data_IF_376729707064
#
_entry.id   IF_376729707064
#
_cell.length_a   1.000
_cell.length_b   1.000
_cell.length_c   1.000
_cell.angle_alpha   90.00
_cell.angle_beta   90.00
_cell.angle_gamma   90.00
#
_symmetry.space_group_name_H-M   'P 1'
#
loop_
_entity.id
_entity.type
_entity.pdbx_description
1 polymer ?
#
# COMPACT_ATOMS: atom_id res chain seq x y z
N UNK A 1 15.86 22.35 4.43
CA UNK A 1 14.11 22.64 4.04
C UNK A 1 13.46 21.56 4.53
N UNK A 2 12.81 21.64 5.26
CA UNK A 2 11.77 20.32 6.14
C UNK A 2 10.32 20.63 5.00
N UNK A 3 9.93 19.13 5.09
CA UNK A 3 8.17 18.70 4.43
C UNK A 3 8.13 17.39 5.48
N UNK A 4 6.99 17.32 5.45
CA UNK A 4 6.25 16.22 5.83
C UNK A 4 4.50 15.43 5.31
N UNK A 5 4.79 13.98 5.64
CA UNK A 5 3.32 13.67 4.52
C UNK A 5 3.12 12.19 5.65
N UNK A 6 1.67 12.08 5.49
CA UNK A 6 1.39 10.74 5.70
C UNK A 6 0.56 10.20 4.92
N UNK A 7 0.87 8.79 4.28
CA UNK A 7 0.29 7.97 3.72
C UNK A 7 -0.93 6.37 3.95
N UNK A 8 -1.60 6.88 4.15
CA UNK A 8 -2.68 5.04 4.31
C UNK A 8 -2.20 3.99 4.03
N UNK A 9 -2.57 2.50 4.46
CA UNK A 9 -2.20 1.83 4.55
C UNK A 9 -3.33 1.31 3.61
N UNK A 10 -3.51 0.33 3.08
CA UNK A 10 -4.60 -0.26 2.62
C UNK A 10 -4.76 -1.98 2.21
N UNK A 11 -6.18 -2.14 2.36
CA UNK A 11 -6.62 -3.60 2.08
C UNK A 11 -6.53 -4.10 0.69
N UNK A 12 -7.13 -5.06 0.34
CA UNK A 12 -6.95 -5.29 -1.04
C UNK A 12 -8.43 -5.92 -1.48
N UNK A 13 -9.12 -5.97 -2.60
CA UNK A 13 -10.09 -6.10 -3.45
C UNK A 13 -10.04 -7.46 -4.67
N UNK A 14 -8.90 -6.73 -4.80
CA UNK A 14 -8.01 -7.80 -6.24
C UNK A 14 -6.46 -7.40 -6.43
N UNK A 15 -6.30 -8.52 -6.31
CA UNK A 15 -4.91 -9.21 -6.45
C UNK A 15 -4.30 -8.98 -7.72
N UNK A 16 -3.34 -8.24 -8.32
CA UNK A 16 -3.06 -7.87 -9.53
C UNK A 16 -2.20 -8.59 -10.16
N UNK A 17 -1.52 -9.98 -9.21
CA UNK A 17 -0.39 -11.43 -10.09
C UNK A 17 -1.14 -11.52 -11.06
N UNK A 18 -2.12 -12.00 -11.12
CA UNK A 18 -2.82 -12.83 -12.21
C UNK A 18 -2.91 -11.88 -13.46
N UNK A 19 -3.37 -10.86 -13.68
CA UNK A 19 -3.93 -10.12 -14.74
C UNK A 19 -3.70 -8.76 -14.94
N UNK A 20 -2.54 -8.48 -14.00
CA UNK A 20 -1.91 -6.87 -13.85
C UNK A 20 -3.24 -5.85 -13.50
N UNK A 21 -4.63 -6.38 -13.39
CA UNK A 21 -5.60 -5.80 -12.71
C UNK A 21 -5.54 -5.40 -11.28
N UNK A 22 -5.92 -4.43 -10.76
CA UNK A 22 -5.69 -4.48 -9.39
C UNK A 22 -7.02 -3.54 -8.81
N UNK A 23 -6.93 -3.88 -7.77
CA UNK A 23 -8.17 -2.75 -6.72
C UNK A 23 -7.74 -3.06 -5.25
N UNK A 24 -7.30 -2.01 -4.26
CA UNK A 24 -6.84 -1.48 -3.52
C UNK A 24 -8.13 -0.79 -2.45
N UNK A 25 -7.72 -0.77 -1.06
CA UNK A 25 -8.62 0.40 -0.45
C UNK A 25 -8.17 1.05 0.66
N UNK A 26 -7.73 2.02 1.05
CA UNK A 26 -7.29 2.82 1.85
C UNK A 26 -8.14 2.66 3.05
N UNK A 27 -6.92 2.71 4.58
CA UNK A 27 -7.68 2.07 5.95
C UNK A 27 -6.57 3.14 6.70
N UNK A 28 -7.74 3.14 7.63
CA UNK A 28 -7.21 4.73 8.73
C UNK A 28 -6.24 3.97 9.93
N UNK A 29 -5.05 4.00 9.14
CA UNK A 29 -3.68 3.40 9.78
C UNK A 29 -2.41 3.81 9.06
N UNK A 30 -1.37 4.54 9.16
CA UNK A 30 -0.71 5.39 8.08
C UNK A 30 1.07 5.00 8.28
N UNK A 31 1.55 5.27 7.26
CA UNK A 31 3.07 5.66 7.28
C UNK A 31 3.48 7.35 7.04
N UNK A 32 4.24 7.39 8.24
CA UNK A 32 4.84 9.23 8.05
C UNK A 32 6.36 9.33 7.48
N UNK A 33 6.41 10.31 6.92
CA UNK A 33 7.28 10.57 5.84
C UNK A 33 8.12 11.84 6.85
N UNK A 34 8.89 12.10 6.68
CA UNK A 34 9.75 13.77 7.27
C UNK A 34 11.11 13.42 6.04
N UNK A 35 11.47 14.63 5.32
CA UNK A 35 12.17 14.98 4.38
C UNK A 35 12.68 16.08 4.71
N UNK A 36 14.09 15.99 5.11
CA UNK A 36 15.27 17.55 5.71
C UNK A 36 16.25 17.47 4.16
N UNK A 37 15.70 18.31 3.50
CA UNK A 37 16.66 18.63 2.38
C UNK A 37 17.99 19.94 2.66
N UNK A 38 18.61 19.30 2.28
CA UNK A 38 20.13 20.57 2.72
C UNK A 38 21.07 21.01 1.50
N UNK A 39 21.85 22.61 1.89
CA UNK A 39 22.61 22.81 0.46
C UNK A 39 24.25 22.51 0.55
N UNK A 40 24.25 22.71 -0.21
CA UNK A 40 26.34 22.35 -0.84
C UNK A 40 26.80 22.90 0.31
N UNK A 41 26.36 23.87 1.21
CA UNK A 41 27.37 24.60 2.24
C UNK A 41 27.64 23.48 3.80
N UNK A 42 26.14 22.33 3.57
CA UNK A 42 26.22 21.48 4.93
C UNK A 42 26.62 20.21 4.13
N UNK A 43 27.12 19.57 3.52
CA UNK A 43 27.54 18.11 3.39
C UNK A 43 28.79 18.37 3.50
N UNK A 44 29.46 17.19 3.38
CA UNK A 44 31.27 17.03 3.24
C UNK A 44 31.53 16.18 1.95
N UNK A 45 32.30 16.45 1.14
CA UNK A 45 32.10 15.61 -0.42
C UNK A 45 32.16 14.45 -0.08
N UNK A 46 32.81 13.69 0.92
CA UNK A 46 32.39 12.35 1.24
C UNK A 46 31.11 11.75 1.71
N UNK A 47 30.47 12.62 2.07
CA UNK A 47 29.03 12.23 2.23
C UNK A 47 27.80 11.43 1.17
N UNK A 48 27.34 11.03 1.52
CA UNK A 48 26.26 10.38 0.73
C UNK A 48 25.13 11.25 0.68
N UNK A 49 24.92 11.58 -0.56
CA UNK A 49 23.62 12.88 -1.61
C UNK A 49 22.25 12.85 -0.35
N UNK A 50 22.02 11.50 -0.55
CA UNK A 50 20.77 11.65 -0.17
C UNK A 50 20.66 9.93 1.58
N UNK A 51 20.51 10.15 2.26
CA UNK A 51 20.33 8.96 2.99
C UNK A 51 19.13 8.97 3.79
N UNK A 52 18.76 7.47 3.67
CA UNK A 52 17.36 7.24 4.02
C UNK A 52 16.86 6.60 5.83
N UNK A 53 16.37 6.54 6.26
CA UNK A 53 15.87 5.82 7.75
C UNK A 53 14.86 5.13 8.35
N UNK A 54 14.80 4.11 8.21
CA UNK A 54 13.18 2.84 8.66
C UNK A 54 13.25 3.65 10.37
N UNK A 55 12.05 3.81 10.72
CA UNK A 55 12.04 4.16 12.28
C UNK A 55 12.13 3.04 12.93
N UNK A 56 12.58 2.22 13.96
CA UNK A 56 12.51 0.87 15.06
C UNK A 56 13.22 -0.77 14.05
N UNK A 57 13.81 -0.08 12.41
CA UNK A 57 14.18 -0.82 11.51
C UNK A 57 15.59 -0.03 10.67
N UNK A 58 16.58 0.05 11.57
CA UNK A 58 18.14 -0.22 10.70
C UNK A 58 18.39 -0.20 10.07
N UNK A 59 18.48 -1.89 9.95
CA UNK A 59 19.08 -2.91 8.81
C UNK A 59 18.25 -3.03 7.58
N UNK A 60 16.72 -2.45 7.84
CA UNK A 60 16.10 -2.44 6.72
C UNK A 60 16.81 -1.40 5.40
N UNK A 61 15.97 -2.13 4.02
CA UNK A 61 16.12 -1.32 3.07
C UNK A 61 15.79 -0.30 2.60
N UNK A 62 16.20 0.58 2.71
CA UNK A 62 15.97 2.34 2.34
C UNK A 62 16.01 2.76 0.88
N UNK A 63 16.83 1.89 -0.27
CA UNK A 63 16.69 2.09 -1.25
C UNK A 63 15.07 3.26 -2.11
N UNK A 64 14.23 2.51 -1.54
CA UNK A 64 12.94 2.73 -2.24
C UNK A 64 12.71 4.20 -1.75
N UNK A 65 13.11 4.73 -0.46
CA UNK A 65 12.42 6.16 0.22
C UNK A 65 13.90 6.69 -0.50
N UNK A 66 14.65 6.53 -0.55
CA UNK A 66 16.21 7.18 -1.60
C UNK A 66 15.84 7.89 -2.67
N UNK A 67 15.42 6.80 -3.39
CA UNK A 67 14.97 7.15 -4.75
C UNK A 67 13.61 7.54 -5.30
N UNK A 68 12.88 7.56 -4.16
CA UNK A 68 11.99 8.50 -4.64
C UNK A 68 12.39 9.85 -4.05
N UNK A 69 13.07 10.56 -2.98
CA UNK A 69 13.42 12.10 -2.93
C UNK A 69 14.43 12.01 -3.71
N UNK A 70 15.22 11.27 -4.93
CA UNK A 70 16.10 11.36 -5.58
C UNK A 70 14.72 11.78 -7.24
N UNK A 71 13.82 11.33 -7.30
CA UNK A 71 12.96 11.35 -8.29
C UNK A 71 12.24 12.52 -8.15
N UNK A 72 11.71 13.44 -7.11
CA UNK A 72 11.40 14.72 -6.95
C UNK A 72 12.53 15.58 -7.13
N UNK A 73 13.51 15.47 -6.69
CA UNK A 73 14.38 16.44 -6.43
C UNK A 73 15.14 16.08 -8.53
N UNK A 74 15.00 15.46 -8.93
CA UNK A 74 15.82 15.33 -10.35
C UNK A 74 14.09 16.28 -11.08
N UNK A 75 13.11 15.92 -10.94
CA UNK A 75 11.81 16.51 -11.64
C UNK A 75 11.79 17.95 -10.88
N UNK A 76 11.90 18.38 -9.73
CA UNK A 76 11.18 19.64 -9.19
C UNK A 76 12.55 20.36 -8.39
N UNK A 77 13.61 19.62 -7.98
CA UNK A 77 14.58 20.55 -7.38
C UNK A 77 15.12 21.40 -7.75
N UNK A 78 15.75 22.61 -6.62
CA UNK A 78 16.06 23.88 -7.30
C UNK A 78 17.97 23.46 -7.11
N UNK A 79 18.68 24.30 -7.81
CA UNK A 79 20.31 23.36 -8.00
C UNK A 79 21.23 23.93 -6.78
N UNK A 80 20.25 24.60 -5.99
CA UNK A 80 21.07 25.00 -4.05
C UNK A 80 21.00 23.31 -3.46
N UNK A 81 19.97 22.14 -3.95
CA UNK A 81 19.93 21.67 -2.99
C UNK A 81 20.75 20.37 -3.44
N UNK A 82 21.54 20.10 -1.80
CA UNK A 82 22.49 19.00 -2.97
C UNK A 82 23.01 17.88 -1.78
N UNK A 83 21.63 17.42 -1.00
CA UNK A 83 21.11 16.74 -0.44
C UNK A 83 20.03 16.30 0.38
N UNK A 84 19.48 15.33 1.26
CA UNK A 84 18.63 15.13 2.17
C UNK A 84 18.60 13.96 2.62
N UNK A 85 17.68 14.12 3.87
CA UNK A 85 17.78 12.74 4.86
C UNK A 85 16.59 12.39 4.61
N UNK A 86 16.07 11.33 4.56
CA UNK A 86 14.68 10.57 4.98
C UNK A 86 14.49 9.86 5.70
N UNK A 87 13.50 10.27 6.79
CA UNK A 87 12.76 8.95 7.55
C UNK A 87 11.57 8.74 7.52
N UNK A 88 11.09 7.70 7.57
CA UNK A 88 9.84 6.58 7.72
C UNK A 88 9.53 6.12 8.92
N UNK A 89 8.12 6.87 9.50
CA UNK A 89 7.89 5.57 10.81
C UNK A 89 6.45 5.15 10.34
N UNK A 90 6.07 3.66 10.78
CA UNK A 90 4.61 3.59 10.45
C UNK A 90 4.47 2.77 11.31
N UNK A 91 2.87 2.99 11.58
CA UNK A 91 1.90 2.11 12.40
C UNK A 91 1.53 0.77 11.65
N UNK A 92 1.73 0.76 10.63
CA UNK A 92 1.56 -0.81 10.05
C UNK A 92 3.03 -1.55 10.35
N UNK A 93 2.20 -2.90 10.67
CA UNK A 93 3.40 -4.07 11.04
C UNK A 93 4.00 -3.86 9.48
N UNK A 94 5.52 -3.70 9.52
CA UNK A 94 6.26 -4.61 8.22
C UNK A 94 5.67 -6.06 7.40
N UNK A 95 5.58 -6.12 6.08
CA UNK A 95 5.81 -7.60 5.58
C UNK A 95 4.27 -7.96 5.63
N UNK A 96 3.39 -7.00 5.75
CA UNK A 96 2.07 -7.94 6.76
C UNK A 96 0.68 -8.19 5.37
N UNK A 97 1.52 -7.07 4.21
CA UNK A 97 0.38 -7.30 3.50
C UNK A 97 -0.30 -6.33 3.49
N UNK A 98 -0.20 -5.39 3.91
CA UNK A 98 -1.03 -3.72 4.23
C UNK A 98 -0.94 -2.98 3.56
N UNK A 99 0.71 -3.11 2.69
CA UNK A 99 1.03 -2.50 1.65
C UNK A 99 1.79 -1.01 1.96
N UNK A 100 2.46 -1.55 2.91
CA UNK A 100 3.35 -0.22 3.57
C UNK A 100 4.54 0.20 3.15
N UNK A 101 4.81 -0.11 1.91
CA UNK A 101 5.82 0.22 0.89
C UNK A 101 5.46 1.15 -0.18
N UNK A 102 4.16 0.65 -0.58
CA UNK A 102 3.39 1.78 -1.35
C UNK A 102 3.03 3.40 -0.37
N UNK A 103 2.61 2.68 0.88
CA UNK A 103 2.28 3.85 1.57
C UNK A 103 3.80 5.06 2.04
N UNK A 104 5.07 4.39 1.99
CA UNK A 104 6.19 4.87 2.53
C UNK A 104 6.28 5.69 1.34
N UNK A 105 6.34 5.11 -0.02
CA UNK A 105 6.80 6.02 -0.89
C UNK A 105 5.96 6.85 -1.08
N UNK A 106 4.89 6.63 -1.04
CA UNK A 106 3.85 7.92 -1.53
C UNK A 106 4.29 8.93 -0.14
N UNK A 107 4.24 8.40 0.97
CA UNK A 107 4.52 9.75 2.33
C UNK A 107 6.04 10.55 1.88
N UNK A 108 7.07 9.84 1.18
CA UNK A 108 8.06 10.40 1.03
C UNK A 108 8.11 10.73 -0.42
N UNK A 109 7.60 10.80 -1.39
CA UNK A 109 7.02 11.67 -2.79
C UNK A 109 6.49 13.03 -2.26
N UNK A 110 5.18 12.94 -0.93
CA UNK A 110 4.41 14.00 -1.05
C UNK A 110 5.30 15.16 -0.08
N UNK A 111 5.97 14.55 1.26
CA UNK A 111 6.83 14.80 1.95
C UNK A 111 8.52 15.76 0.99
N UNK A 112 8.53 15.34 0.29
CA UNK A 112 9.48 15.88 -0.45
C UNK A 112 9.21 17.08 -1.29
N UNK A 113 7.87 17.04 -1.72
CA UNK A 113 7.54 17.99 -2.12
C UNK A 113 6.90 19.27 -2.21
N UNK A 114 6.84 18.78 -0.19
CA UNK A 114 6.26 19.75 0.51
C UNK A 114 7.89 20.65 0.93
N UNK A 115 8.48 19.76 1.20
CA UNK A 115 10.20 20.34 1.71
C UNK A 115 10.33 21.30 0.62
N UNK A 116 9.98 21.61 -0.71
CA UNK A 116 10.44 22.07 -1.48
C UNK A 116 8.93 22.92 -1.63
N UNK A 117 7.59 23.05 -1.25
CA UNK A 117 7.15 24.09 -1.81
C UNK A 117 6.24 23.97 -3.06
N UNK A 118 6.19 22.79 -3.44
CA UNK A 118 5.52 22.41 -4.56
C UNK A 118 4.93 21.78 -4.95
N UNK A 119 4.30 21.23 -3.56
CA UNK A 119 2.77 20.20 -4.09
C UNK A 119 1.84 20.32 -4.74
N UNK A 120 1.53 21.35 -5.20
CA UNK A 120 0.79 21.96 -6.21
C UNK A 120 1.35 21.65 -7.62
N UNK A 121 2.36 21.59 -8.08
CA UNK A 121 3.16 21.51 -9.17
C UNK A 121 3.02 19.61 -9.74
N UNK A 122 2.47 18.85 -9.17
CA UNK A 122 2.41 17.16 -9.63
C UNK A 122 0.82 16.85 -8.90
N UNK A 123 -0.05 16.18 -9.78
CA UNK A 123 -1.10 15.90 -9.39
C UNK A 123 -0.94 14.39 -8.75
N UNK A 124 -2.09 14.08 -7.60
CA UNK A 124 -1.73 12.84 -6.76
C UNK A 124 -1.45 11.49 -7.75
N UNK A 125 -2.32 11.38 -8.73
CA UNK A 125 -1.45 10.16 -9.39
C UNK A 125 -0.43 10.21 -10.63
N UNK A 126 0.25 11.52 -10.60
CA UNK A 126 1.58 11.04 -11.14
C UNK A 126 2.35 10.95 -9.39
N UNK A 127 2.01 11.74 -8.41
CA UNK A 127 2.74 11.27 -7.29
C UNK A 127 2.91 9.80 -7.35
N UNK A 128 1.84 8.97 -7.29
CA UNK A 128 1.73 7.68 -7.30
C UNK A 128 2.35 7.12 -8.16
N UNK A 129 2.37 7.35 -9.34
CA UNK A 129 3.16 6.90 -10.53
C UNK A 129 4.48 7.15 -10.44
N UNK A 130 4.89 8.06 -9.92
CA UNK A 130 6.45 8.55 -9.23
C UNK A 130 7.11 7.29 -8.15
N UNK A 131 6.16 7.26 -7.09
CA UNK A 131 6.57 6.24 -6.06
C UNK A 131 6.59 4.82 -6.56
N UNK A 132 5.88 4.28 -7.61
CA UNK A 132 5.63 3.14 -8.34
C UNK A 132 6.94 3.02 -9.36
N UNK A 133 7.15 4.01 -10.17
CA UNK A 133 8.27 4.15 -10.79
C UNK A 133 9.66 3.26 -9.90
N UNK A 134 9.88 4.27 -8.78
CA UNK A 134 11.07 4.11 -7.49
C UNK A 134 10.82 2.42 -7.41
N UNK A 135 9.99 2.24 -6.85
CA UNK A 135 9.43 0.68 -6.46
C UNK A 135 9.88 -0.44 -7.62
N UNK A 136 9.91 -0.43 -8.66
CA UNK A 136 10.01 -0.67 -9.74
C UNK A 136 11.46 -1.06 -9.73
N UNK A 137 12.26 0.47 -9.98
CA UNK A 137 14.24 0.42 -10.27
C UNK A 137 14.69 -0.49 -9.15
N UNK A 138 13.79 -0.14 -7.47
CA UNK A 138 14.73 -0.57 -6.59
C UNK A 138 14.43 -2.23 -6.24
N UNK A 139 13.16 -2.88 -7.04
CA UNK A 139 12.86 -4.33 -7.48
C UNK A 139 11.94 -4.70 -6.23
N UNK A 140 11.64 -3.70 -5.48
CA UNK A 140 10.19 -4.06 -4.25
C UNK A 140 9.19 -4.62 -4.84
N UNK A 141 8.86 -4.53 -6.02
CA UNK A 141 7.58 -5.00 -6.60
C UNK A 141 7.52 -5.65 -7.93
N UNK A 142 6.76 -6.79 -8.36
CA UNK A 142 6.85 -6.92 -9.23
C UNK A 142 6.00 -6.32 -10.36
N UNK A 143 5.00 -5.85 -9.98
CA UNK A 143 3.98 -5.47 -10.76
C UNK A 143 3.90 -4.15 -11.04
N UNK A 144 4.40 -3.02 -9.82
CA UNK A 144 4.58 -1.42 -9.82
C UNK A 144 3.54 -1.58 -8.52
N UNK A 145 2.63 -2.35 -8.28
CA UNK A 145 1.68 -2.28 -7.26
C UNK A 145 0.77 -0.67 -7.44
N UNK A 146 0.25 -0.68 -8.75
CA UNK A 146 -0.36 0.34 -8.81
C UNK A 146 -2.05 0.70 -8.47
N UNK A 147 -2.73 -0.28 -8.06
CA UNK A 147 -3.94 -0.45 -7.06
C UNK A 147 -3.27 0.27 -6.04
N UNK A 148 -2.21 -0.64 -5.58
CA UNK A 148 -1.96 -0.15 -4.12
C UNK A 148 -1.32 1.14 -3.48
N UNK A 149 -0.79 2.28 -4.63
CA UNK A 149 -0.05 3.19 -4.64
C UNK A 149 -1.06 4.14 -4.80
N UNK A 150 -2.15 4.03 -5.39
CA UNK A 150 -3.10 4.69 -5.72
C UNK A 150 -4.32 4.86 -4.97
N UNK A 151 -4.98 3.83 -4.13
CA UNK A 151 -5.65 3.34 -2.99
C UNK A 151 -5.06 4.24 -1.81
N UNK A 152 -3.71 4.52 -1.19
CA UNK A 152 -2.60 4.77 -0.24
C UNK A 152 -3.09 6.83 -0.69
N UNK A 153 -2.67 6.99 -2.03
CA UNK A 153 -2.37 8.31 -2.45
C UNK A 153 -3.51 8.66 -2.53
N UNK A 154 -4.95 7.94 -3.24
CA UNK A 154 -5.87 9.11 -3.48
C UNK A 154 -7.05 8.59 -2.56
N UNK A 155 -7.03 7.32 -1.79
CA UNK A 155 -7.63 7.06 -0.41
C UNK A 155 -9.06 6.73 -1.60
N UNK A 156 -10.03 5.83 -0.63
CA UNK A 156 -11.12 5.38 -1.18
C UNK A 156 -10.70 4.07 -1.57
N UNK A 157 -11.97 3.12 -2.55
CA UNK A 157 -11.61 2.11 -3.24
C UNK A 157 -10.82 2.65 -4.39
N UNK A 158 -10.09 1.78 -5.12
CA UNK A 158 -9.51 2.19 -6.55
C UNK A 158 -9.06 0.68 -7.39
N UNK A 159 -9.61 0.81 -8.52
CA UNK A 159 -9.33 0.02 -9.60
C UNK A 159 -9.01 0.13 -10.68
N UNK A 160 -7.54 -0.22 -11.39
CA UNK A 160 -6.58 -0.04 -12.12
C UNK A 160 -5.96 -0.94 -12.65
N UNK A 161 -5.48 -0.50 -14.12
CA UNK A 161 -4.30 -1.11 -14.60
C UNK A 161 -2.90 -0.87 -14.00
N UNK A 162 -2.44 -2.09 -14.17
CA UNK A 162 -1.07 -2.02 -13.43
C UNK A 162 -0.21 -1.72 -14.35
N UNK A 163 -0.73 -2.23 -15.54
CA UNK A 163 0.60 -2.61 -16.81
C UNK A 163 0.55 -0.97 -17.37
N UNK A 164 -0.44 -0.28 -17.41
CA UNK A 164 -0.81 1.01 -17.91
C UNK A 164 -0.64 2.38 -16.64
N UNK A 165 -0.69 2.06 -15.38
CA UNK A 165 -0.67 2.90 -14.49
C UNK A 165 -1.58 3.61 -14.46
N UNK A 166 -2.91 3.12 -15.01
CA UNK A 166 -4.29 3.86 -14.94
C UNK A 166 -5.42 3.44 -14.03
N UNK A 167 -5.54 4.73 -13.59
CA UNK A 167 -7.15 4.41 -12.88
C UNK A 167 -7.94 4.61 -13.27
N UNK A 168 -9.04 3.09 -13.25
CA UNK A 168 -10.28 3.10 -14.01
C UNK A 168 -11.33 3.01 -13.27
N UNK A 169 -11.20 2.53 -11.91
CA UNK A 169 -12.46 3.59 -11.12
C UNK A 169 -11.88 4.32 -9.72
N UNK A 170 -12.42 5.06 -9.19
CA UNK A 170 -12.29 5.40 -7.17
C UNK A 170 -13.67 5.38 -7.13
N UNK A 171 -13.95 5.00 -6.14
CA UNK A 171 -15.03 5.10 -5.27
C UNK A 171 -14.64 5.40 -3.79
N UNK A 172 -15.73 6.62 -2.89
CA UNK A 172 -15.55 6.67 -1.86
C UNK A 172 -16.28 5.77 -0.59
N UNK A 173 -15.91 4.65 -0.15
CA UNK A 173 -16.75 3.86 1.01
C UNK A 173 -16.47 4.03 2.11
N UNK A 174 -17.66 4.01 2.98
CA UNK A 174 -17.56 4.24 4.64
C UNK A 174 -17.72 2.60 4.71
N UNK A 175 -16.50 1.86 5.21
CA UNK A 175 -16.77 0.42 6.23
C UNK A 175 -16.01 0.82 7.56
N UNK A 176 -16.46 -0.14 8.41
CA UNK A 176 -15.62 -0.38 9.40
C UNK A 176 -14.59 -2.19 8.46
N UNK A 177 -13.57 -2.15 9.19
CA UNK A 177 -12.71 -3.10 8.66
C UNK A 177 -12.26 -3.64 9.96
N UNK A 178 -11.75 -5.25 9.57
CA UNK A 178 -11.34 -6.17 10.84
C UNK A 178 -10.18 -6.09 9.89
N UNK A 179 -8.72 -6.28 10.67
CA UNK A 179 -7.89 -7.04 10.14
C UNK A 179 -7.63 -7.94 10.57
N UNK A 180 -6.87 -8.73 10.59
CA UNK A 180 -6.03 -10.10 11.09
C UNK A 180 -4.99 -10.54 10.59
N UNK A 181 -3.75 -10.37 11.62
CA UNK A 181 -2.25 -10.32 11.06
C UNK A 181 -1.44 -11.43 11.43
N UNK A 182 -1.34 -12.96 11.22
CA UNK A 182 -0.48 -13.43 11.48
C UNK A 182 0.71 -13.33 11.87
N UNK A 183 1.42 -14.38 12.72
CA UNK A 183 2.94 -14.04 13.12
C UNK A 183 3.82 -14.16 12.46
N UNK A 184 3.34 -14.44 11.20
CA UNK A 184 4.10 -15.12 9.85
C UNK A 184 4.11 -13.82 9.30
N UNK A 185 5.71 -13.94 8.59
CA UNK A 185 5.61 -12.42 7.36
C UNK A 185 5.64 -13.09 6.00
N UNK A 186 5.62 -12.39 5.16
CA UNK A 186 5.34 -12.53 3.93
C UNK A 186 5.51 -11.62 3.40
N UNK A 187 7.01 -11.88 2.06
CA UNK A 187 7.27 -10.85 1.26
C UNK A 187 6.85 -10.96 -0.09
N UNK A 188 6.53 -9.59 -0.27
CA UNK A 188 6.03 -10.30 -2.25
C UNK A 188 6.88 -10.35 -3.13
N UNK A 189 7.79 -10.39 -3.17
CA UNK A 189 9.36 -11.03 -3.69
C UNK A 189 9.40 -12.22 -3.89
N UNK A 190 9.05 -13.18 -2.57
CA UNK A 190 8.54 -14.51 -2.56
C UNK A 190 7.39 -15.40 -3.55
N UNK A 191 6.66 -14.42 -3.76
CA UNK A 191 5.10 -14.65 -4.39
C UNK A 191 5.36 -15.60 -5.56
N UNK A 192 4.35 -17.20 -5.90
CA UNK A 192 4.38 -17.66 -6.92
C UNK A 192 3.63 -17.06 -7.78
N UNK A 193 4.11 -15.78 -8.30
CA UNK A 193 3.27 -15.15 -9.64
C UNK A 193 2.99 -16.15 -10.75
N UNK A 194 3.77 -17.24 -10.77
CA UNK A 194 3.19 -18.39 -12.32
C UNK A 194 2.09 -19.10 -11.62
N UNK A 195 2.07 -19.39 -10.36
CA UNK A 195 0.70 -19.81 -10.00
C UNK A 195 -0.40 -18.60 -9.90
N UNK A 196 -0.24 -17.57 -9.64
CA UNK A 196 -1.01 -16.68 -9.81
C UNK A 196 -1.66 -16.57 -10.71
N UNK A 197 -1.14 -16.39 -12.17
CA UNK A 197 -1.22 -16.20 -13.41
C UNK A 197 -2.86 -17.70 -13.62
N UNK A 198 -2.66 -18.61 -13.02
CA UNK A 198 -3.32 -19.58 -13.46
C UNK A 198 -5.17 -19.70 -12.70
N UNK A 199 -4.85 -18.41 -11.41
CA UNK A 199 -6.63 -18.31 -11.30
C UNK A 199 -6.87 -16.74 -12.06
N UNK A 200 -6.12 -16.74 -13.48
CA UNK A 200 -6.86 -14.97 -14.00
C UNK A 200 -8.15 -15.04 -14.55
N UNK A 201 -8.87 -16.40 -14.61
CA UNK A 201 -10.26 -16.65 -15.12
C UNK A 201 -11.04 -15.73 -13.61
N UNK A 202 -10.45 -16.37 -12.19
CA UNK A 202 -11.24 -15.83 -11.11
C UNK A 202 -10.59 -14.29 -11.31
N UNK A 203 -9.57 -13.48 -11.42
CA UNK A 203 -9.25 -12.49 -11.42
C UNK A 203 -10.30 -11.54 -12.25
N UNK A 204 -10.39 -12.11 -13.47
CA UNK A 204 -11.25 -11.30 -14.56
C UNK A 204 -12.44 -11.14 -13.84
N UNK A 205 -13.13 -12.27 -12.81
CA UNK A 205 -14.57 -12.00 -12.74
C UNK A 205 -14.22 -11.09 -11.63
N UNK A 206 -13.20 -11.10 -10.79
CA UNK A 206 -13.42 -10.30 -9.68
C UNK A 206 -13.38 -8.84 -9.81
N UNK A 207 -12.57 -8.29 -10.95
CA UNK A 207 -12.59 -7.17 -11.89
C UNK A 207 -14.13 -6.61 -12.56
N UNK A 208 -14.61 -7.26 -12.85
CA UNK A 208 -16.33 -7.12 -13.57
C UNK A 208 -16.81 -7.20 -12.31
N UNK A 209 -16.60 -7.47 -11.10
CA UNK A 209 -17.18 -7.28 -9.76
C UNK A 209 -17.14 -5.91 -9.33
N UNK A 210 -15.68 -5.57 -9.27
CA UNK A 210 -15.22 -4.59 -8.79
C UNK A 210 -15.34 -3.15 -9.33
N UNK A 211 -15.54 -3.28 -10.99
CA UNK A 211 -15.92 -2.50 -12.16
C UNK A 211 -17.69 -1.94 -11.41
N UNK A 212 -18.44 -3.05 -11.16
CA UNK A 212 -19.77 -2.83 -10.92
C UNK A 212 -20.02 -2.24 -9.42
N UNK A 213 -19.02 -2.42 -8.43
CA UNK A 213 -19.18 -1.80 -7.48
C UNK A 213 -19.52 -2.60 -5.90
N UNK A 214 -19.46 -4.31 -6.48
CA UNK A 214 -19.51 -5.18 -5.83
C UNK A 214 -18.20 -5.56 -4.77
N UNK A 215 -18.01 -4.55 -4.61
CA UNK A 215 -16.53 -4.95 -3.81
C UNK A 215 -16.55 -5.82 -3.01
N UNK A 216 -17.10 -5.93 -1.81
CA UNK A 216 -17.57 -6.90 -0.46
C UNK A 216 -17.54 -8.73 -1.64
N UNK A 217 -18.33 -8.66 -2.65
CA UNK A 217 -18.37 -10.24 -3.57
C UNK A 217 -17.09 -10.16 -4.51
N UNK A 218 -16.40 -9.11 -4.58
CA UNK A 218 -15.49 -8.95 -5.29
C UNK A 218 -13.90 -9.74 -4.43
N UNK A 219 -14.19 -8.92 -3.21
CA UNK A 219 -12.84 -9.33 -2.06
C UNK A 219 -12.95 -10.45 -1.72
N UNK A 220 -14.12 -11.49 -1.79
CA UNK A 220 -14.55 -12.71 -1.31
C UNK A 220 -13.93 -13.83 -2.24
N UNK A 221 -14.28 -13.73 -3.42
CA UNK A 221 -13.98 -14.52 -4.82
C UNK A 221 -12.53 -14.59 -4.66
N UNK A 222 -12.03 -12.76 -4.75
CA UNK A 222 -10.23 -12.78 -4.62
C UNK A 222 -9.18 -13.52 -3.44
N UNK A 223 -10.09 -13.58 -2.33
CA UNK A 223 -9.88 -14.39 -1.10
C UNK A 223 -9.75 -15.51 -1.37
N UNK A 224 -10.30 -15.86 -1.73
CA UNK A 224 -11.02 -17.86 -1.84
C UNK A 224 -9.68 -18.01 -2.87
N UNK A 225 -9.82 -17.05 -4.44
CA UNK A 225 -8.83 -17.76 -5.25
C UNK A 225 -7.26 -17.35 -5.29
N UNK A 226 -6.85 -16.57 -4.35
CA UNK A 226 -5.24 -16.38 -4.03
C UNK A 226 -4.96 -16.51 -2.52
N UNK A 227 -5.72 -17.43 -1.45
CA UNK A 227 -5.57 -18.36 -0.91
C UNK A 227 -4.95 -19.44 -1.05
N UNK A 228 -5.94 -19.65 -2.32
CA UNK A 228 -5.42 -21.57 -2.56
C UNK A 228 -4.12 -21.10 -3.99
N UNK A 229 -3.65 -19.79 -4.26
CA UNK A 229 -2.96 -19.39 -5.66
C UNK A 229 -1.15 -19.52 -4.36
N UNK A 230 -1.78 -18.73 -3.65
CA UNK A 230 -0.42 -18.09 -2.75
C UNK A 230 -0.10 -19.46 -1.38
N UNK A 231 -1.14 -20.47 -0.80
CA UNK A 231 -0.71 -21.16 -0.38
C UNK A 231 -1.42 -20.92 1.35
N UNK A 232 -1.85 -19.33 1.04
CA UNK A 232 -2.41 -19.61 2.77
C UNK A 232 -3.74 -20.17 2.86
N UNK A 233 -3.81 -20.21 4.46
CA UNK A 233 -5.31 -20.99 5.20
C UNK A 233 -6.29 -20.25 4.58
N UNK A 234 -7.31 -20.45 4.10
CA UNK A 234 -8.49 -20.06 3.49
C UNK A 234 -9.72 -20.48 4.72
N UNK A 235 -9.24 -20.72 5.71
CA UNK A 235 -10.16 -20.73 6.74
C UNK A 235 -10.53 -19.57 7.42
N UNK A 236 -9.67 -18.39 7.49
CA UNK A 236 -10.11 -17.11 8.32
C UNK A 236 -11.22 -16.49 7.70
N UNK A 237 -11.27 -16.93 6.06
CA UNK A 237 -12.25 -16.71 5.04
C UNK A 237 -13.56 -17.04 5.76
N UNK A 238 -13.49 -18.34 5.72
CA UNK A 238 -14.47 -19.19 5.96
C UNK A 238 -15.25 -18.72 7.25
N UNK A 239 -14.52 -18.49 8.34
CA UNK A 239 -14.93 -17.76 9.36
C UNK A 239 -15.76 -16.28 9.11
N UNK A 240 -15.10 -15.45 8.38
CA UNK A 240 -15.70 -14.07 8.64
C UNK A 240 -17.04 -14.12 7.51
N UNK A 241 -17.15 -14.66 6.66
CA UNK A 241 -17.78 -15.03 5.56
C UNK A 241 -19.41 -15.37 6.24
N UNK A 242 -19.26 -15.90 7.71
CA UNK A 242 -21.11 -16.16 8.35
C UNK A 242 -21.24 -14.60 9.21
N UNK A 243 -20.59 -13.84 8.90
CA UNK A 243 -20.94 -12.65 9.35
C UNK A 243 -21.18 -11.46 8.24
N UNK A 244 -20.11 -11.18 7.19
CA UNK A 244 -20.40 -10.65 6.71
C UNK A 244 -19.75 -11.11 4.75
N UNK A 245 -19.66 -10.16 3.86
CA UNK A 245 -19.82 -10.82 2.90
C UNK A 245 -18.60 -10.11 2.21
N UNK A 246 -17.90 -9.76 2.64
CA UNK A 246 -16.34 -8.54 2.23
C UNK A 246 -15.53 -9.41 2.85
N UNK A 247 -14.58 -10.20 2.37
CA UNK A 247 -13.36 -10.28 3.19
C UNK A 247 -12.25 -11.18 2.20
N UNK A 248 -11.12 -10.94 1.79
CA UNK A 248 -10.02 -10.87 1.12
C UNK A 248 -8.69 -10.97 2.36
N UNK A 249 -7.69 -12.23 1.32
CA UNK A 249 -6.00 -12.31 1.64
C UNK A 249 -6.18 -10.35 1.46
N UNK A 250 -4.79 -10.11 2.29
CA UNK A 250 -4.35 -8.74 1.56
C UNK A 250 -3.34 -8.83 0.70
N UNK A 251 -3.16 -8.37 -0.55
CA UNK A 251 -1.47 -8.39 -1.11
C UNK A 251 -1.49 -9.84 -1.48
N UNK A 252 -0.17 -10.22 -1.43
CA UNK A 252 0.20 -11.24 -1.03
C UNK A 252 0.67 -12.14 0.02
N UNK A 253 -0.06 -11.40 1.29
CA UNK A 253 -0.29 -12.09 2.91
C UNK A 253 0.98 -11.48 3.41
N UNK A 254 0.94 -11.77 5.12
CA UNK A 254 -0.01 -12.68 5.64
C UNK A 254 -1.48 -12.52 5.89
N UNK A 255 -2.02 -11.08 5.63
CA UNK A 255 -2.92 -10.39 6.76
C UNK A 255 -4.29 -11.02 5.77
N UNK A 256 -5.70 -10.73 6.60
CA UNK A 256 -6.28 -10.90 6.03
C UNK A 256 -7.46 -9.28 6.75
N UNK A 257 -8.43 -8.84 5.86
CA UNK A 257 -9.30 -8.07 5.97
C UNK A 257 -10.62 -8.16 5.75
N UNK A 258 -11.48 -8.35 6.85
CA UNK A 258 -12.97 -8.26 6.02
C UNK A 258 -13.66 -6.79 6.57
N UNK A 259 -14.84 -6.66 5.52
CA UNK A 259 -15.30 -5.09 6.02
C UNK A 259 -16.98 -5.32 6.19
N UNK A 260 -17.69 -4.12 6.30
CA UNK A 260 -19.09 -4.46 6.62
C UNK A 260 -19.27 -3.71 8.01
N UNK A 261 -20.37 -3.89 8.74
CA UNK A 261 -20.93 -3.52 9.78
C UNK A 261 -19.98 -3.76 10.84
N UNK A 262 -19.82 -2.69 12.22
CA UNK A 262 -19.11 -2.89 13.14
C UNK A 262 -19.49 -4.52 13.97
N UNK A 263 -20.82 -4.12 13.79
CA UNK A 263 -21.21 -5.57 15.05
C UNK A 263 -21.07 -6.48 14.15
N UNK A 264 -21.00 -7.40 13.27
CA UNK A 264 -20.55 -8.06 12.65
C UNK A 264 -19.29 -8.32 12.56
N UNK A 265 -18.28 -7.70 12.40
CA UNK A 265 -16.91 -7.35 13.04
C UNK A 265 -16.65 -7.51 13.62
N UNK A 266 -17.39 -7.28 14.75
CA UNK A 266 -16.66 -7.92 16.70
C UNK A 266 -16.80 -9.13 16.55
N UNK A 267 -18.26 -9.73 15.73
CA UNK A 267 -18.59 -11.39 15.72
C UNK A 267 -17.08 -12.18 14.90
N UNK A 268 -16.96 -11.33 13.71
CA UNK A 268 -16.04 -12.10 12.89
C UNK A 268 -14.25 -12.01 13.97
N UNK A 269 -13.98 -11.02 14.95
CA UNK A 269 -13.25 -10.79 15.81
C UNK A 269 -12.81 -11.90 16.23
N UNK A 270 -13.85 -11.96 17.38
CA UNK A 270 -14.14 -13.41 18.03
C UNK A 270 -13.84 -14.69 17.93
N UNK A 271 -13.56 -14.70 16.24
CA UNK A 271 -13.21 -16.34 15.27
C UNK A 271 -11.17 -15.64 15.52
N UNK A 272 -11.38 -15.18 14.66
CA UNK A 272 -9.76 -14.68 14.45
C UNK A 272 -9.02 -14.33 16.01
N UNK A 273 -9.27 -14.20 17.04
CA UNK A 273 -8.88 -14.28 18.53
C UNK A 273 -8.16 -15.46 18.71
N UNK A 274 -8.84 -16.22 17.69
CA UNK A 274 -8.64 -17.62 18.88
C UNK A 274 -7.22 -18.28 18.12
N UNK A 275 -6.88 -17.63 17.27
CA UNK A 275 -5.86 -17.43 16.38
C UNK A 275 -4.69 -16.85 16.55
N UNK A 276 -3.49 -17.62 16.60
CA UNK A 276 -2.04 -16.64 16.63
C UNK A 276 -2.10 -15.52 15.95
N UNK A 277 -1.52 -14.96 16.33
CA UNK A 277 -1.35 -13.86 15.51
C UNK A 277 -2.35 -12.06 16.50
N UNK A 278 -2.43 -10.94 15.56
CA UNK A 278 -3.24 -10.13 15.76
C UNK A 278 -4.17 -9.80 15.36
N UNK A 279 -5.24 -8.98 15.84
CA UNK A 279 -6.88 -8.56 15.27
C UNK A 279 -6.83 -6.93 15.78
N UNK A 280 -7.20 -5.92 14.85
CA UNK A 280 -7.60 -4.68 15.13
C UNK A 280 -8.73 -4.52 14.61
N UNK A 281 -9.46 -3.07 14.99
CA UNK A 281 -10.64 -2.64 13.58
C UNK A 281 -10.14 -1.37 13.81
N UNK A 282 -10.33 -1.43 12.39
CA UNK A 282 -10.25 0.52 11.69
C UNK A 282 -11.56 0.73 10.77
N UNK A 283 -11.17 2.00 9.94
CA UNK A 283 -12.28 2.29 9.30
C UNK A 283 -11.41 2.48 7.95
N UNK A 284 -12.06 2.67 6.77
CA UNK A 284 -11.45 2.78 5.51
C UNK A 284 -11.38 4.55 5.52
N UNK A 285 -10.20 4.83 4.53
CA UNK A 285 -9.82 6.06 4.74
C UNK A 285 -10.08 6.76 2.84
N UNK A 286 -10.72 7.72 3.04
CA UNK A 286 -11.11 8.64 1.89
C UNK A 286 -9.81 9.94 1.46
N UNK A 287 -9.71 10.34 1.88
CA UNK A 287 -8.45 11.26 1.77
C UNK A 287 -7.38 10.80 1.01
N UNK A 288 -6.54 10.14 1.22
CA UNK A 288 -5.21 9.50 0.88
C UNK A 288 -4.18 10.47 1.87
N UNK A 289 -3.09 10.12 1.16
CA UNK A 289 -1.60 10.82 1.41
C UNK A 289 -2.19 12.39 1.29
N UNK A 290 -1.41 13.00 2.83
CA UNK A 290 -1.54 14.49 3.05
C UNK A 290 -0.17 14.68 3.70
N UNK A 291 -0.14 16.45 3.44
CA UNK A 291 0.85 16.71 4.50
C UNK A 291 0.59 17.14 6.17
N UNK A 292 1.79 17.12 6.74
CA UNK A 292 1.41 17.31 8.40
C UNK A 292 2.15 18.54 8.57
#
# INVERSE_FOLDING_TARGET
MQGKAAAPAAGTVLNALATHRGSAFAIDEYTHATVDLFTEAEIDDDEEAIVGEIAGAPEADTRLIETCVEYVLDAHGEPEVAGAVVRTESDVPMASGLKSSSAAANATVMATLDALDRTDRMTREDMARLGVMAARDVGVTATGAFDDASASMLGGVTVTDNDADELLARDEIDWDVLVYTPPEQAFSADADVRRCEHVAPMARLVEELALDGDYERAMTVNGLAFCAALDFDSEPLIEAMRQVEGVSLSGTGPSYVAVGPRPALEQVQVYWDRRDGNTWLTTTQTEGTHTL
#
